data_IF_614883633737
#
_entry.id   IF_614883633737
#
_cell.length_a   1.000
_cell.length_b   1.000
_cell.length_c   1.000
_cell.angle_alpha   90.00
_cell.angle_beta   90.00
_cell.angle_gamma   90.00
#
_symmetry.space_group_name_H-M   'P 1'
#
loop_
_entity.id
_entity.type
_entity.pdbx_description
1 polymer ?
#
# COMPACT_ATOMS: atom_id res chain seq x y z
N UNK A 1 57.48 35.54 16.76
CA UNK A 1 57.50 34.28 15.85
C UNK A 1 55.80 34.20 15.67
N UNK A 2 55.59 34.32 14.25
CA UNK A 2 54.21 33.77 14.40
C UNK A 2 54.06 32.40 13.77
N UNK A 3 52.90 31.96 14.54
CA UNK A 3 52.09 30.34 14.24
C UNK A 3 51.39 30.91 13.39
N UNK A 4 51.67 30.15 11.48
CA UNK A 4 50.44 30.54 10.92
C UNK A 4 49.39 29.13 11.49
N UNK A 5 48.08 29.82 11.06
CA UNK A 5 47.43 28.68 11.31
C UNK A 5 46.71 28.22 10.22
N UNK A 6 47.02 26.91 9.70
CA UNK A 6 46.92 26.04 8.52
C UNK A 6 45.56 25.74 9.16
N UNK A 7 44.23 26.43 8.22
CA UNK A 7 42.83 25.65 7.75
C UNK A 7 42.83 24.45 7.51
N UNK A 8 42.67 23.36 8.06
CA UNK A 8 42.29 22.38 6.93
C UNK A 8 41.02 22.40 6.72
N UNK A 9 40.84 22.54 5.25
CA UNK A 9 39.71 22.60 4.58
C UNK A 9 38.69 21.42 4.73
N UNK A 10 37.86 21.15 5.33
CA UNK A 10 37.02 20.17 5.05
C UNK A 10 36.64 19.84 3.27
N UNK A 11 37.42 18.66 2.84
CA UNK A 11 36.84 18.45 1.62
C UNK A 11 35.82 17.60 1.92
N UNK A 12 34.71 18.26 1.08
CA UNK A 12 33.00 17.82 0.72
C UNK A 12 33.61 16.26 0.66
N UNK A 13 33.15 15.56 1.03
CA UNK A 13 32.97 13.67 0.49
C UNK A 13 31.53 13.95 -0.32
N UNK A 14 31.59 13.87 -1.26
CA UNK A 14 30.78 14.03 -1.87
C UNK A 14 30.83 12.23 -2.61
N UNK A 15 30.09 11.62 -1.16
CA UNK A 15 30.04 10.41 -1.75
C UNK A 15 28.97 9.51 -2.74
N UNK A 16 29.71 9.08 -3.88
CA UNK A 16 29.67 9.29 -5.37
C UNK A 16 29.30 7.63 -5.30
N UNK A 17 28.09 6.81 -4.45
CA UNK A 17 27.77 6.20 -4.44
C UNK A 17 27.12 5.47 -5.96
N UNK A 18 28.45 5.28 -7.22
CA UNK A 18 27.67 4.66 -8.20
C UNK A 18 27.05 3.29 -7.51
N UNK A 19 25.89 3.14 -8.29
CA UNK A 19 25.28 1.91 -7.81
C UNK A 19 25.70 0.94 -9.02
N UNK A 20 26.52 -0.18 -8.57
CA UNK A 20 26.64 -1.15 -9.46
C UNK A 20 25.13 -1.85 -9.88
N UNK A 21 25.14 -2.94 -10.79
CA UNK A 21 23.62 -3.36 -11.31
C UNK A 21 22.94 -3.57 -9.68
N UNK A 22 23.79 -4.28 -8.86
CA UNK A 22 22.89 -4.54 -7.53
C UNK A 22 21.96 -3.47 -7.21
N UNK A 23 22.31 -2.46 -6.79
CA UNK A 23 21.92 -1.14 -6.89
C UNK A 23 21.11 -0.55 -7.63
N UNK A 24 20.67 -0.84 -8.80
CA UNK A 24 19.89 -0.46 -9.36
C UNK A 24 18.89 -1.57 -9.57
N UNK A 25 19.15 -2.97 -9.63
CA UNK A 25 18.78 -3.95 -9.08
C UNK A 25 17.40 -3.79 -8.13
N UNK A 26 17.78 -3.75 -6.85
CA UNK A 26 17.34 -3.39 -5.57
C UNK A 26 16.36 -2.15 -5.47
N UNK A 27 16.42 -1.20 -5.89
CA UNK A 27 15.84 -0.05 -6.18
C UNK A 27 14.64 0.06 -7.31
N UNK A 28 14.99 -0.93 -8.89
CA UNK A 28 13.83 -1.39 -9.45
C UNK A 28 12.91 -1.88 -8.51
N UNK A 29 13.32 -3.21 -7.72
CA UNK A 29 12.49 -4.02 -7.46
C UNK A 29 11.67 -3.27 -6.12
N UNK A 30 12.11 -2.20 -5.33
CA UNK A 30 11.59 -1.34 -4.40
C UNK A 30 10.48 -0.67 -5.19
N UNK A 31 11.05 0.02 -6.48
CA UNK A 31 10.23 1.09 -6.76
C UNK A 31 8.39 -0.15 -7.68
N UNK A 32 8.92 -1.00 -7.91
CA UNK A 32 7.86 -1.85 -8.30
C UNK A 32 7.18 -2.73 -7.34
N UNK A 33 7.59 -2.57 -6.06
CA UNK A 33 6.94 -2.84 -4.73
C UNK A 33 5.70 -2.28 -3.98
N UNK A 34 6.45 -0.75 -4.58
CA UNK A 34 5.74 0.53 -4.10
C UNK A 34 4.52 0.69 -4.86
N UNK A 35 4.76 0.40 -6.44
CA UNK A 35 4.18 1.03 -7.99
C UNK A 35 2.52 -0.15 -7.20
N UNK A 36 2.75 -1.62 -6.74
CA UNK A 36 2.35 -2.40 -6.55
C UNK A 36 1.10 -1.87 -5.18
N UNK A 37 2.04 -1.68 -3.81
CA UNK A 37 1.26 -1.16 -2.82
C UNK A 37 0.49 -0.10 -3.12
N UNK A 38 1.02 0.59 -3.77
CA UNK A 38 -0.27 1.91 -4.39
C UNK A 38 -1.18 1.36 -5.14
N UNK A 39 -1.32 0.74 -6.73
CA UNK A 39 -2.03 -0.02 -7.05
C UNK A 39 -3.42 -0.62 -6.08
N UNK A 40 -2.81 -1.25 -5.20
CA UNK A 40 -3.59 -1.58 -4.52
C UNK A 40 -4.51 -0.85 -2.95
N UNK A 41 -3.57 0.37 -2.70
CA UNK A 41 -4.44 1.32 -1.89
C UNK A 41 -4.78 2.14 -2.58
N UNK A 42 -4.79 2.22 -4.11
CA UNK A 42 -6.01 3.28 -4.68
C UNK A 42 -7.08 2.16 -5.65
N UNK A 43 -7.20 0.90 -5.54
CA UNK A 43 -8.31 0.03 -5.99
C UNK A 43 -8.29 -0.94 -4.97
N UNK A 44 -8.71 -0.64 -3.19
CA UNK A 44 -8.42 -1.36 -2.51
C UNK A 44 -9.92 -2.21 -2.20
N UNK A 45 -10.91 -1.70 -3.30
CA UNK A 45 -12.30 -2.66 -3.58
C UNK A 45 -12.12 -3.63 -4.53
N UNK A 46 -12.28 -4.86 -4.49
CA UNK A 46 -12.87 -5.44 -5.56
C UNK A 46 -14.39 -5.93 -5.51
N UNK A 47 -14.90 -5.85 -6.72
CA UNK A 47 -16.42 -6.73 -6.82
C UNK A 47 -16.48 -7.56 -6.46
N UNK A 48 -17.65 -7.99 -5.26
CA UNK A 48 -18.05 -9.56 -5.17
C UNK A 48 -18.66 -10.21 -6.15
N UNK A 49 -17.29 -11.46 -6.37
CA UNK A 49 -17.98 -12.10 -7.83
C UNK A 49 -19.36 -12.95 -7.86
N UNK A 50 -19.77 -12.59 -6.70
CA UNK A 50 -20.70 -13.17 -6.56
C UNK A 50 -22.02 -12.17 -7.50
N UNK A 51 -22.30 -11.05 -6.79
CA UNK A 51 -23.17 -10.56 -7.02
C UNK A 51 -23.08 -9.28 -8.13
N UNK A 52 -21.63 -9.44 -8.94
CA UNK A 52 -20.64 -8.81 -9.58
C UNK A 52 -20.70 -6.72 -9.28
N UNK A 53 -20.35 -6.72 -7.93
CA UNK A 53 -20.85 -5.48 -7.32
C UNK A 53 -22.16 -4.75 -6.84
N UNK A 54 -22.87 -5.79 -6.56
CA UNK A 54 -24.59 -5.05 -7.13
C UNK A 54 -24.75 -5.02 -5.62
N UNK A 55 -24.08 -5.76 -4.69
CA UNK A 55 -24.48 -6.00 -3.37
C UNK A 55 -25.71 -6.52 -2.88
N UNK A 56 -26.74 -6.71 -4.22
CA UNK A 56 -27.93 -8.15 -3.73
C UNK A 56 -28.56 -8.68 -5.20
N UNK A 57 -29.03 -9.72 -4.55
CA UNK A 57 -29.43 -10.56 -5.67
C UNK A 57 -31.44 -10.81 -5.58
N UNK A 58 -31.98 -10.43 -6.71
CA UNK A 58 -33.42 -10.44 -6.82
C UNK A 58 -33.84 -11.73 -6.22
N UNK A 59 -34.72 -11.62 -5.69
CA UNK A 59 -35.44 -13.61 -5.36
C UNK A 59 -36.03 -13.73 -6.20
N UNK A 60 -35.59 -15.40 -6.38
CA UNK A 60 -35.99 -16.36 -7.48
C UNK A 60 -37.92 -16.03 -7.57
N UNK A 61 -38.61 -15.70 -6.31
CA UNK A 61 -39.92 -16.36 -5.93
C UNK A 61 -39.94 -14.44 -5.55
N UNK A 62 -41.09 -13.94 -6.23
CA UNK A 62 -41.62 -12.36 -6.37
C UNK A 62 -40.43 -11.38 -6.07
N UNK A 63 -41.26 -9.83 -5.58
CA UNK A 63 -40.49 -8.87 -6.01
C UNK A 63 -39.67 -8.06 -4.78
N UNK A 64 -38.92 -9.20 -4.44
CA UNK A 64 -37.84 -8.70 -3.11
C UNK A 64 -36.19 -8.87 -3.53
N UNK A 65 -35.93 -8.58 -3.09
CA UNK A 65 -34.13 -7.99 -2.94
C UNK A 65 -33.97 -8.72 -1.77
N UNK A 66 -32.91 -9.89 -2.28
CA UNK A 66 -32.02 -10.22 -0.70
C UNK A 66 -30.62 -9.75 -0.86
N UNK A 67 -30.00 -9.48 0.16
CA UNK A 67 -28.79 -9.38 0.45
C UNK A 67 -27.91 -10.35 0.01
N UNK A 68 -26.28 -10.54 -0.39
CA UNK A 68 -25.74 -10.97 -0.92
C UNK A 68 -24.72 -11.32 0.06
N UNK A 69 -24.94 -12.62 0.78
CA UNK A 69 -24.51 -13.50 1.73
C UNK A 69 -23.02 -13.01 2.29
N UNK A 70 -22.34 -13.04 0.82
CA UNK A 70 -20.74 -12.94 0.65
C UNK A 70 -20.40 -11.66 0.86
N UNK A 71 -20.93 -10.66 0.77
CA UNK A 71 -20.69 -9.25 0.93
C UNK A 71 -20.78 -8.82 2.11
N UNK A 72 -22.38 -9.14 2.39
CA UNK A 72 -23.21 -8.81 3.00
C UNK A 72 -24.00 -7.73 2.90
N UNK A 73 -23.96 -7.18 1.64
CA UNK A 73 -24.85 -6.07 1.17
C UNK A 73 -23.98 -4.88 0.77
N UNK A 74 -22.77 -5.47 0.53
CA UNK A 74 -21.53 -4.01 0.16
C UNK A 74 -21.53 -3.88 -1.26
N UNK A 75 -21.61 -4.92 -1.72
CA UNK A 75 -21.24 -5.39 -3.29
C UNK A 75 -19.96 -5.36 -3.43
N UNK A 76 -18.66 -4.70 -2.76
CA UNK A 76 -17.54 -5.20 -2.88
C UNK A 76 -16.76 -5.95 -1.74
N UNK A 77 -15.73 -6.34 -1.81
CA UNK A 77 -14.52 -6.88 -1.10
C UNK A 77 -13.52 -6.22 -1.16
N UNK A 78 -13.15 -5.92 0.11
CA UNK A 78 -11.66 -5.73 0.86
C UNK A 78 -10.81 -6.33 0.39
N UNK A 79 -9.85 -5.95 -0.53
CA UNK A 79 -8.21 -6.20 -0.85
C UNK A 79 -7.26 -5.89 0.44
N UNK A 80 -6.25 -7.11 0.27
CA UNK A 80 -5.31 -6.99 1.53
C UNK A 80 -5.09 -6.05 1.77
N UNK A 81 -4.75 -5.07 0.99
CA UNK A 81 -4.39 -3.57 1.48
C UNK A 81 -5.31 -2.84 2.09
N UNK A 82 -5.91 -3.15 2.18
CA UNK A 82 -6.91 -2.20 3.27
C UNK A 82 -7.61 -2.98 4.27
N UNK A 83 -7.68 -4.62 4.14
CA UNK A 83 -7.44 -5.31 5.37
C UNK A 83 -6.81 -4.84 6.29
N UNK A 84 -4.63 -4.80 6.00
CA UNK A 84 -3.83 -4.49 6.86
C UNK A 84 -4.17 -3.25 7.06
N UNK A 85 -4.52 -2.23 6.81
CA UNK A 85 -4.74 -0.41 7.64
C UNK A 85 -5.53 -0.82 8.46
N UNK A 86 -6.77 -1.88 7.93
CA UNK A 86 -8.01 -1.40 9.23
C UNK A 86 -7.33 -2.46 10.46
N UNK A 87 -6.51 -3.42 10.29
CA UNK A 87 -5.90 -4.06 11.61
C UNK A 87 -4.76 -3.70 11.97
N UNK A 88 -3.97 -2.59 11.29
CA UNK A 88 -3.04 -1.83 11.81
C UNK A 88 -3.76 -0.69 12.77
N UNK A 89 -5.09 -0.34 12.30
CA UNK A 89 -6.11 0.90 13.20
C UNK A 89 -6.33 0.05 14.65
N UNK A 90 -6.75 -1.26 14.32
CA UNK A 90 -7.35 -1.94 15.49
C UNK A 90 -6.39 -1.86 16.57
N UNK A 91 -5.26 -2.53 16.04
CA UNK A 91 -3.51 -2.29 17.23
C UNK A 91 -3.48 -1.47 17.53
N UNK A 92 -3.63 -0.29 16.91
CA UNK A 92 -2.73 1.19 17.53
C UNK A 92 -4.32 1.75 18.30
N UNK A 93 -5.50 1.26 18.13
CA UNK A 93 -6.49 1.57 19.13
C UNK A 93 -6.68 0.66 20.29
N UNK A 94 -6.66 -0.11 20.11
CA UNK A 94 -6.46 -1.13 21.71
C UNK A 94 -5.35 -0.72 22.49
N UNK A 95 -4.37 -0.17 21.95
CA UNK A 95 -3.35 0.38 22.68
C UNK A 95 -3.39 1.44 23.22
N UNK A 96 -4.70 1.76 23.54
CA UNK A 96 -5.05 3.33 24.43
C UNK A 96 -6.11 2.51 25.53
#
# INVERSE_FOLDING_TARGET
>A
MLFNAATATPLAATHSDQPGVAGWLVLGLAAWAAGYLLLCWIWPFRNCRRCNGWGKHRAPIGRGFRHCPRCDGTGHRLRTGRLLLNHLRDIRGASK
#
